data_IF_782433721889
#
_entry.id   IF_782433721889
#
_cell.length_a   1.000
_cell.length_b   1.000
_cell.length_c   1.000
_cell.angle_alpha   90.00
_cell.angle_beta   90.00
_cell.angle_gamma   90.00
#
_symmetry.space_group_name_H-M   'P 1'
#
loop_
_entity.id
_entity.type
_entity.pdbx_description
1 polymer ?
#
# COMPACT_ATOMS: atom_id res chain seq x y z
N UNK A 1 -6.03 -1.17 7.87
CA UNK A 1 -7.17 -0.85 8.14
C UNK A 1 -7.30 -0.30 10.21
N UNK A 2 -6.87 0.57 10.80
CA UNK A 2 -6.89 0.65 12.20
C UNK A 2 -7.77 0.25 12.66
N UNK A 3 -8.07 -0.62 13.60
CA UNK A 3 -9.48 -1.31 14.59
C UNK A 3 -9.44 -0.54 15.75
N UNK A 4 -8.07 -0.91 16.46
CA UNK A 4 -7.70 -0.47 17.59
C UNK A 4 -5.93 -0.20 18.07
N UNK A 5 -6.02 0.20 19.25
CA UNK A 5 -4.27 0.40 19.72
C UNK A 5 -3.90 0.27 20.88
N UNK A 6 -2.94 0.65 21.42
CA UNK A 6 -2.44 0.77 22.98
C UNK A 6 -3.25 2.27 23.52
N UNK A 7 -4.13 2.20 22.61
CA UNK A 7 -4.88 4.46 23.21
C UNK A 7 -6.03 3.59 23.23
N UNK A 8 -7.18 4.25 24.15
CA UNK A 8 -7.74 4.25 25.04
C UNK A 8 -8.79 5.17 23.30
N UNK A 9 -8.76 6.44 22.52
CA UNK A 9 -8.80 6.85 21.37
C UNK A 9 -8.64 6.14 20.37
N UNK A 10 -8.18 4.53 20.24
CA UNK A 10 -7.75 4.82 19.10
C UNK A 10 -7.17 4.90 17.99
N UNK A 11 -5.83 5.66 18.60
CA UNK A 11 -4.99 6.66 17.53
C UNK A 11 -3.96 5.65 18.06
N UNK A 12 -2.67 5.79 16.58
CA UNK A 12 -1.51 5.72 16.25
C UNK A 12 -0.48 6.50 15.78
N UNK A 13 0.57 6.67 15.94
CA UNK A 13 1.72 7.94 15.49
C UNK A 13 2.08 6.36 14.05
N UNK A 14 2.15 7.08 12.91
CA UNK A 14 3.29 6.02 11.88
C UNK A 14 3.81 7.41 11.11
N UNK A 15 5.32 6.59 10.54
CA UNK A 15 5.99 7.14 10.46
C UNK A 15 6.58 7.06 8.59
N UNK A 16 5.95 7.68 7.67
CA UNK A 16 6.04 7.70 5.97
C UNK A 16 7.26 7.51 5.78
N UNK A 17 8.60 7.79 6.16
CA UNK A 17 9.51 8.27 5.14
C UNK A 17 9.91 7.81 4.36
N UNK A 18 9.44 6.39 4.19
CA UNK A 18 10.00 5.37 3.01
C UNK A 18 8.64 5.19 1.71
N UNK A 19 7.64 6.17 2.07
CA UNK A 19 6.44 6.22 0.86
C UNK A 19 6.73 7.68 0.66
N UNK A 20 6.78 8.94 1.13
CA UNK A 20 6.72 10.92 0.57
C UNK A 20 8.16 11.43 0.93
N UNK A 21 8.97 10.51 1.90
CA UNK A 21 10.53 11.00 2.41
C UNK A 21 9.76 12.16 3.13
N UNK A 22 8.56 12.05 3.61
CA UNK A 22 8.51 12.87 5.23
C UNK A 22 8.94 12.24 6.69
N UNK A 23 9.41 13.19 7.33
CA UNK A 23 9.80 12.93 8.81
C UNK A 23 8.93 12.76 10.01
N UNK A 24 8.31 13.86 9.61
CA UNK A 24 7.16 13.86 10.53
C UNK A 24 6.23 12.89 10.89
N UNK A 25 5.75 12.57 12.15
CA UNK A 25 4.81 11.41 12.49
C UNK A 25 3.69 11.71 12.30
N UNK A 26 2.67 10.99 11.16
CA UNK A 26 1.57 10.78 11.18
C UNK A 26 0.55 10.44 12.02
N UNK A 27 -0.49 11.26 12.19
CA UNK A 27 -1.70 10.36 13.16
C UNK A 27 -2.51 9.80 12.53
N UNK A 28 -2.87 8.87 12.97
CA UNK A 28 -3.52 8.13 12.32
C UNK A 28 -4.68 7.81 13.50
N UNK A 29 -5.96 7.72 13.39
CA UNK A 29 -6.97 7.61 13.97
C UNK A 29 -8.26 6.76 13.32
N UNK A 30 -8.97 5.03 14.30
CA UNK A 30 -9.68 4.30 14.41
C UNK A 30 -10.66 5.13 14.29
N UNK A 31 -12.25 4.25 14.25
CA UNK A 31 -13.47 4.36 14.47
C UNK A 31 -13.61 3.94 16.15
N UNK A 32 -14.38 5.23 16.67
CA UNK A 32 -14.66 4.83 18.17
C UNK A 32 -15.17 3.49 18.43
N UNK A 33 -15.94 3.21 17.74
CA UNK A 33 -16.98 1.99 18.14
C UNK A 33 -16.31 0.42 17.87
N UNK A 34 -14.62 1.01 17.32
CA UNK A 34 -14.17 0.02 17.62
C UNK A 34 -12.58 -0.13 18.88
N UNK A 35 -12.94 0.52 19.98
CA UNK A 35 -12.26 1.32 20.75
C UNK A 35 -12.22 0.48 21.86
N UNK A 36 -13.24 -0.83 21.71
CA UNK A 36 -13.54 -1.70 22.99
C UNK A 36 -12.94 -2.93 22.12
N UNK A 37 -12.04 -2.97 21.37
CA UNK A 37 -11.23 -3.93 20.74
C UNK A 37 -10.00 -4.15 21.25
N UNK A 38 -9.63 -4.17 22.70
CA UNK A 38 -8.34 -4.26 23.36
C UNK A 38 -7.58 -5.33 23.32
N UNK A 39 -8.54 -6.29 23.82
CA UNK A 39 -7.90 -7.56 24.02
C UNK A 39 -8.07 -8.62 22.72
N UNK A 40 -7.37 -9.89 22.72
CA UNK A 40 -7.88 -10.86 21.59
C UNK A 40 -9.41 -11.50 21.84
N UNK A 41 -9.73 -11.82 22.91
CA UNK A 41 -11.28 -12.23 23.36
C UNK A 41 -12.24 -11.46 22.40
N UNK A 42 -11.99 -9.66 22.74
CA UNK A 42 -13.06 -9.13 22.23
C UNK A 42 -13.29 -9.49 20.72
N UNK A 43 -12.21 -10.19 19.39
CA UNK A 43 -12.07 -10.09 18.32
C UNK A 43 -12.64 -11.39 17.67
N UNK A 44 -13.04 -12.40 18.85
CA UNK A 44 -13.98 -13.66 18.56
C UNK A 44 -15.07 -13.30 18.28
N UNK A 45 -16.18 -12.16 18.75
CA UNK A 45 -17.23 -11.78 18.76
C UNK A 45 -17.32 -10.83 17.50
N UNK A 46 -16.16 -10.44 17.06
CA UNK A 46 -16.18 -8.81 16.29
C UNK A 46 -16.47 -9.35 14.88
N UNK A 47 -17.14 -9.03 14.17
CA UNK A 47 -18.07 -9.09 12.82
C UNK A 47 -18.33 -8.18 12.00
N UNK A 48 -17.75 -7.39 10.86
CA UNK A 48 -18.10 -6.21 10.55
C UNK A 48 -17.72 -6.55 8.85
N UNK A 49 -17.98 -6.00 8.36
CA UNK A 49 -17.88 -6.24 6.60
C UNK A 49 -17.47 -4.85 5.98
N UNK A 50 -16.54 -4.64 5.56
CA UNK A 50 -15.79 -3.56 4.60
C UNK A 50 -15.91 -3.56 3.11
N UNK A 51 -16.13 -2.17 2.77
CA UNK A 51 -16.63 -2.16 1.64
C UNK A 51 -15.66 -0.91 0.93
N UNK A 52 -14.82 -1.12 -0.46
CA UNK A 52 -14.28 0.06 -0.50
C UNK A 52 -14.11 0.08 -2.05
N UNK A 53 -13.40 1.15 -2.34
CA UNK A 53 -13.10 1.41 -3.78
C UNK A 53 -12.09 0.31 -4.19
N UNK A 54 -11.66 0.30 -5.56
CA UNK A 54 -10.78 -0.71 -6.07
C UNK A 54 -9.74 -0.02 -5.64
N UNK A 55 -8.73 -0.87 -5.95
CA UNK A 55 -6.97 -0.23 -5.64
C UNK A 55 -6.96 0.86 -6.43
N UNK A 56 -5.99 1.37 -6.14
CA UNK A 56 -5.53 2.85 -6.85
C UNK A 56 -3.91 3.46 -6.76
N UNK A 57 -3.82 4.14 -7.66
CA UNK A 57 -2.50 4.51 -6.98
C UNK A 57 -2.54 5.65 -6.43
N UNK A 58 -3.57 6.45 -5.69
CA UNK A 58 -3.66 7.70 -5.00
C UNK A 58 -2.85 6.93 -3.78
N UNK A 59 -1.67 7.38 -3.07
CA UNK A 59 -1.65 7.17 -1.04
C UNK A 59 -2.57 8.13 -0.27
N UNK A 60 -3.20 9.06 -1.00
CA UNK A 60 -3.65 10.21 -0.17
C UNK A 60 -5.32 9.95 -0.18
N UNK A 61 -6.11 9.34 -1.38
CA UNK A 61 -7.22 9.06 -1.27
C UNK A 61 -7.77 7.32 -0.93
N UNK A 62 -8.83 7.34 -0.17
CA UNK A 62 -9.27 5.82 0.19
C UNK A 62 -10.44 6.24 0.49
N UNK A 63 -11.48 5.63 -0.27
CA UNK A 63 -13.01 5.70 0.23
C UNK A 63 -13.77 4.49 0.27
N UNK A 64 -14.03 3.92 1.44
CA UNK A 64 -14.81 2.84 1.41
C UNK A 64 -15.72 3.16 3.00
N UNK A 65 -16.43 2.08 3.39
CA UNK A 65 -17.52 1.88 4.67
C UNK A 65 -17.11 0.98 5.43
N UNK A 66 -17.50 0.74 6.52
CA UNK A 66 -17.47 -0.59 7.60
C UNK A 66 -18.75 -0.57 7.94
N UNK A 67 -19.24 -2.06 7.86
CA UNK A 67 -20.67 -2.15 7.91
C UNK A 67 -20.23 -2.68 9.51
N UNK A 68 -20.92 -2.08 11.02
CA UNK A 68 -21.04 -3.26 11.80
C UNK A 68 -21.88 -2.67 12.95
N UNK A 69 -22.74 -3.72 13.20
CA UNK A 69 -23.59 -3.98 14.46
C UNK A 69 -24.84 -3.33 13.68
N UNK A 70 -25.27 -3.32 12.20
CA UNK A 70 -26.25 -2.74 11.43
C UNK A 70 -26.12 -1.58 11.26
N UNK A 71 -24.80 -0.67 11.44
CA UNK A 71 -24.46 0.99 11.21
C UNK A 71 -23.58 0.98 10.06
N UNK A 72 -23.57 1.56 9.51
CA UNK A 72 -22.52 2.04 8.36
C UNK A 72 -21.33 3.44 8.73
N UNK A 73 -20.48 2.91 8.78
CA UNK A 73 -19.23 3.84 9.39
C UNK A 73 -18.26 4.40 7.91
N UNK A 74 -18.18 5.44 7.40
CA UNK A 74 -17.57 5.74 6.52
C UNK A 74 -15.81 6.09 7.32
N UNK A 75 -15.01 5.41 6.11
CA UNK A 75 -13.73 4.76 6.49
C UNK A 75 -13.04 5.93 5.21
N UNK A 76 -11.92 7.13 5.65
CA UNK A 76 -11.07 7.84 5.19
C UNK A 76 -9.61 7.40 5.62
N UNK A 77 -8.60 8.09 4.72
CA UNK A 77 -7.51 7.84 5.05
C UNK A 77 -6.45 7.71 6.34
N UNK A 78 -7.64 8.20 7.22
CA UNK A 78 -7.11 8.72 8.61
C UNK A 78 -6.95 7.62 8.97
N UNK A 79 -7.77 6.14 8.59
CA UNK A 79 -8.18 4.96 9.34
C UNK A 79 -7.42 3.93 8.58
N UNK A 80 -6.47 4.55 7.60
CA UNK A 80 -5.32 3.70 7.00
C UNK A 80 -4.20 3.60 7.56
N UNK A 81 -3.77 2.47 7.80
CA UNK A 81 -2.19 2.71 7.34
C UNK A 81 -1.74 1.88 6.38
N UNK A 82 -0.82 2.57 5.31
CA UNK A 82 -0.27 1.97 4.33
C UNK A 82 1.17 1.12 4.47
N UNK A 83 1.10 0.39 3.47
CA UNK A 83 2.64 -0.40 3.52
C UNK A 83 3.85 0.31 3.55
N UNK A 84 4.77 -0.35 4.34
CA UNK A 84 5.92 0.27 4.37
C UNK A 84 5.83 1.67 5.80
N UNK A 85 4.59 1.72 5.92
CA UNK A 85 4.75 2.71 7.29
C UNK A 85 4.83 2.13 8.67
N UNK A 86 6.38 3.09 9.33
CA UNK A 86 6.46 2.52 10.84
C UNK A 86 5.51 2.98 11.76
N UNK A 87 5.57 2.13 12.39
CA UNK A 87 4.67 2.50 13.93
C UNK A 87 5.53 3.06 14.49
N UNK A 88 5.38 4.15 15.48
CA UNK A 88 5.99 4.58 16.10
C UNK A 88 5.22 5.44 18.06
N UNK A 89 5.69 5.64 18.66
CA UNK A 89 5.25 6.20 19.91
C UNK A 89 3.40 5.36 20.28
N UNK A 90 3.74 4.01 19.74
CA UNK A 90 2.77 3.11 20.18
C UNK A 90 3.03 1.70 19.98
N UNK A 91 2.48 1.14 20.89
CA UNK A 91 3.06 -0.07 21.28
C UNK A 91 2.80 -1.25 20.67
N UNK A 92 1.51 -1.14 20.35
CA UNK A 92 0.99 -2.24 19.27
C UNK A 92 -0.78 -1.70 18.94
N UNK A 93 -1.05 -2.41 18.03
CA UNK A 93 -1.90 -1.75 16.70
C UNK A 93 -2.74 -3.10 16.68
N UNK A 94 -4.00 -3.03 16.45
CA UNK A 94 -5.12 -4.44 16.27
C UNK A 94 -5.62 -3.66 14.96
N UNK A 95 -5.12 -3.87 13.73
CA UNK A 95 -5.73 -4.12 12.30
C UNK A 95 -6.43 -4.99 11.43
N UNK A 96 -7.10 -4.80 10.24
CA UNK A 96 -7.78 -5.89 9.66
C UNK A 96 -6.75 -5.30 8.36
N UNK A 97 -6.45 -6.17 7.34
CA UNK A 97 -5.99 -6.41 6.31
C UNK A 97 -6.71 -6.23 4.79
N UNK A 98 -6.57 -4.92 4.29
CA UNK A 98 -8.04 -4.63 3.32
C UNK A 98 -7.23 -4.92 1.94
N UNK A 99 -6.06 -4.49 2.03
CA UNK A 99 -5.20 -4.56 0.52
C UNK A 99 -4.13 -5.84 0.79
N UNK A 100 -3.88 -6.43 -0.32
CA UNK A 100 -2.93 -7.20 -0.04
C UNK A 100 -1.87 -7.31 -0.82
N UNK A 101 -0.59 -7.53 -1.32
CA UNK A 101 0.34 -7.83 -2.48
C UNK A 101 0.35 -6.85 -3.47
N UNK A 102 0.00 -7.31 -4.84
CA UNK A 102 -0.27 -6.02 -5.83
C UNK A 102 -1.23 -5.23 -5.83
N UNK A 103 -2.13 -5.30 -4.84
CA UNK A 103 -3.63 -4.40 -4.74
C UNK A 103 -3.39 -3.42 -3.50
N UNK A 104 -1.93 -3.23 -2.61
CA UNK A 104 -1.95 -1.90 -2.17
C UNK A 104 -1.70 -1.19 -3.11
N UNK A 105 -1.95 -0.48 -2.08
CA UNK A 105 -1.81 1.57 -3.21
C UNK A 105 -0.31 2.13 -3.29
N UNK A 106 0.68 1.29 -2.28
CA UNK A 106 2.12 1.75 -2.59
C UNK A 106 2.60 0.84 -3.49
N UNK A 107 2.00 -0.22 -4.14
CA UNK A 107 2.67 -1.04 -5.33
C UNK A 107 1.90 -0.64 -6.66
N UNK A 108 0.72 -0.10 -6.38
CA UNK A 108 -0.73 0.35 -7.51
C UNK A 108 0.57 1.87 -7.97
N UNK A 109 1.06 2.62 -7.04
CA UNK A 109 1.92 3.53 -7.19
C UNK A 109 3.53 3.68 -7.14
N UNK A 110 4.23 2.23 -7.58
CA UNK A 110 5.46 1.58 -8.17
C UNK A 110 5.10 1.70 -9.78
N UNK A 111 5.93 2.28 -10.21
CA UNK A 111 6.43 1.99 -11.63
C UNK A 111 7.47 0.78 -11.72
N UNK A 112 6.54 -0.16 -12.92
CA UNK A 112 7.09 -1.54 -12.89
C UNK A 112 8.79 -0.97 -13.19
N UNK A 113 9.71 -2.25 -12.76
CA UNK A 113 11.09 -1.80 -12.61
C UNK A 113 11.33 -2.16 -14.12
N UNK A 114 12.14 -0.94 -14.43
CA UNK A 114 12.96 -0.63 -15.88
C UNK A 114 13.65 -2.25 -16.10
N UNK A 115 13.84 -2.81 -17.58
CA UNK A 115 14.82 -3.84 -17.71
C UNK A 115 16.17 -3.23 -17.49
N UNK A 116 16.86 -3.38 -16.09
CA UNK A 116 18.51 -2.82 -16.18
C UNK A 116 19.33 -2.74 -17.14
N UNK A 117 19.39 -2.86 -18.36
CA UNK A 117 20.35 -3.14 -19.37
C UNK A 117 21.31 -2.01 -19.64
N UNK A 118 22.66 -2.17 -19.84
CA UNK A 118 23.63 -1.44 -19.94
C UNK A 118 23.47 -0.57 -21.05
N UNK A 119 23.86 0.37 -20.74
CA UNK A 119 24.30 1.65 -22.45
C UNK A 119 24.94 1.39 -23.66
N UNK A 120 25.89 0.28 -23.35
CA UNK A 120 26.84 -0.47 -23.91
C UNK A 120 26.12 -1.64 -24.70
N UNK A 121 25.64 -2.76 -24.00
CA UNK A 121 24.45 -3.50 -24.20
C UNK A 121 23.96 -3.55 -25.61
N UNK A 122 22.71 -2.00 -25.25
CA UNK A 122 21.81 -1.77 -26.06
C UNK A 122 22.39 -1.16 -27.15
N UNK A 123 23.71 -0.66 -27.32
CA UNK A 123 24.62 0.08 -28.62
C UNK A 123 25.02 -1.35 -29.12
N UNK A 124 25.18 -2.75 -28.74
CA UNK A 124 25.76 -3.46 -29.08
C UNK A 124 24.71 -4.62 -29.95
N UNK A 125 23.77 -4.76 -29.32
CA UNK A 125 22.31 -5.36 -30.09
C UNK A 125 22.30 -4.58 -31.04
N UNK A 126 21.87 -2.73 -31.16
CA UNK A 126 22.18 -1.99 -32.39
C UNK A 126 23.20 -2.34 -33.49
N UNK A 127 24.40 -2.82 -32.94
CA UNK A 127 25.57 -3.13 -33.78
C UNK A 127 25.07 -4.43 -34.86
N UNK A 128 24.84 -5.59 -34.03
CA UNK A 128 24.63 -6.74 -33.92
C UNK A 128 23.78 -6.78 -35.16
N UNK A 129 22.12 -6.07 -34.79
CA UNK A 129 21.48 -6.10 -36.26
C UNK A 129 21.63 -5.58 -37.22
N UNK A 130 22.52 -4.17 -37.63
CA UNK A 130 23.34 -3.54 -38.11
C UNK A 130 23.98 -4.65 -38.93
N UNK A 131 24.55 -5.54 -38.79
CA UNK A 131 26.25 -6.71 -39.27
C UNK A 131 25.24 -8.08 -39.53
N UNK A 132 23.75 -7.91 -38.88
CA UNK A 132 23.19 -9.18 -39.31
C UNK A 132 22.76 -8.73 -40.99
N UNK A 133 21.97 -7.59 -40.89
CA UNK A 133 21.28 -7.32 -41.73
C UNK A 133 21.88 -6.90 -43.33
N UNK A 134 23.26 -6.54 -42.99
CA UNK A 134 24.28 -6.23 -44.14
C UNK A 134 24.62 -7.05 -44.53
N UNK A 135 25.35 -8.53 -43.69
CA UNK A 135 25.55 -9.76 -44.21
C UNK A 135 24.34 -10.67 -45.08
N UNK A 136 23.28 -10.88 -44.24
CA UNK A 136 22.10 -11.06 -45.14
C UNK A 136 22.22 -10.71 -46.56
N UNK A 137 22.65 -9.22 -46.31
CA UNK A 137 22.21 -8.80 -47.70
C UNK A 137 23.45 -8.73 -49.07
N UNK A 138 24.92 -9.16 -48.42
CA UNK A 138 25.98 -9.80 -49.33
C UNK A 138 25.66 -10.90 -49.44
N UNK A 139 24.60 -11.49 -48.78
CA UNK A 139 24.74 -13.06 -49.35
C UNK A 139 23.63 -13.50 -50.19
N UNK A 140 22.95 -12.51 -50.79
CA UNK A 140 21.76 -12.30 -51.47
C UNK A 140 22.18 -11.84 -53.26
N UNK A 141 23.21 -11.23 -52.83
CA UNK A 141 24.08 -10.71 -54.50
C UNK A 141 25.28 -11.41 -54.55
#
# INVERSE_FOLDING_TARGET
LLLSSSYEDVVCYVETTNLDGEINLKLKQGLEVTSSLQEDLNFQKFKATVKCEDPNANLYSFVGSMEFEEKNYALSPQQLLLRDSKLRNTDYIFGAVIFTGHDTQVIQNSTDPPSKRSRIEKKMDKALVQKSYFMTYKNKL
#
